data_IF_060646148165
#
_entry.id   IF_060646148165
#
_cell.length_a   1.000
_cell.length_b   1.000
_cell.length_c   1.000
_cell.angle_alpha   90.00
_cell.angle_beta   90.00
_cell.angle_gamma   90.00
#
_symmetry.space_group_name_H-M   'P 1'
#
loop_
_entity.id
_entity.type
_entity.pdbx_description
1 polymer ?
#
# COMPACT_ATOMS: atom_id res chain seq x y z
N UNK A 1 -6.15 25.17 -4.70
CA UNK A 1 -7.32 26.11 -5.67
C UNK A 1 -6.92 25.00 -6.93
N UNK A 2 -6.13 24.81 -8.11
CA UNK A 2 -6.40 23.63 -8.88
C UNK A 2 -6.50 22.50 -8.26
N UNK A 3 -5.69 21.95 -7.79
CA UNK A 3 -5.96 20.14 -7.12
C UNK A 3 -7.34 19.72 -6.33
N UNK A 4 -7.81 21.29 -5.85
CA UNK A 4 -9.72 20.69 -5.60
C UNK A 4 -10.08 21.07 -6.73
N UNK A 5 -9.66 21.63 -7.81
CA UNK A 5 -10.78 21.69 -8.94
C UNK A 5 -10.99 20.76 -9.63
N UNK A 6 -9.70 19.88 -10.08
CA UNK A 6 -9.35 18.35 -10.59
C UNK A 6 -10.61 17.56 -9.90
N UNK A 7 -9.97 17.95 -8.45
CA UNK A 7 -10.71 16.71 -7.57
C UNK A 7 -12.08 16.59 -7.82
N UNK A 8 -13.04 17.67 -7.00
CA UNK A 8 -14.39 18.20 -7.64
C UNK A 8 -14.81 17.90 -9.29
N UNK A 9 -14.10 18.06 -10.36
CA UNK A 9 -14.68 17.86 -11.34
C UNK A 9 -14.92 16.42 -12.08
N UNK A 10 -13.92 15.07 -11.60
CA UNK A 10 -13.38 14.06 -11.75
C UNK A 10 -14.69 13.79 -10.81
N UNK A 11 -15.15 14.18 -9.63
CA UNK A 11 -16.16 13.34 -8.34
C UNK A 11 -17.10 13.86 -9.45
N UNK A 12 -17.69 15.03 -9.82
CA UNK A 12 -19.11 15.35 -9.73
C UNK A 12 -19.62 15.13 -11.08
N UNK A 13 -18.40 15.62 -12.18
CA UNK A 13 -18.60 15.41 -14.02
C UNK A 13 -18.60 13.96 -14.14
N UNK A 14 -17.39 13.47 -14.13
CA UNK A 14 -16.43 11.76 -14.46
C UNK A 14 -16.91 10.56 -13.91
N UNK A 15 -17.19 10.84 -12.60
CA UNK A 15 -16.92 9.37 -11.73
C UNK A 15 -18.42 9.03 -10.84
N UNK A 16 -18.78 9.95 -10.67
CA UNK A 16 -20.06 9.99 -9.65
C UNK A 16 -19.31 9.50 -8.33
N UNK A 17 -18.22 9.64 -7.84
CA UNK A 17 -18.33 9.29 -6.37
C UNK A 17 -16.87 9.79 -6.35
N UNK A 18 -16.95 9.63 -4.84
CA UNK A 18 -15.31 10.44 -4.26
C UNK A 18 -14.14 9.65 -5.36
N UNK A 19 -13.30 10.13 -5.71
CA UNK A 19 -12.27 10.29 -6.28
C UNK A 19 -10.90 9.15 -5.03
N UNK A 20 -10.27 8.42 -6.06
CA UNK A 20 -9.23 7.57 -5.14
C UNK A 20 -7.79 8.14 -5.26
N UNK A 21 -6.74 7.39 -4.98
CA UNK A 21 -5.35 7.79 -5.27
C UNK A 21 -5.08 7.16 -6.73
N UNK A 22 -5.14 6.20 -7.07
CA UNK A 22 -5.59 5.40 -8.30
C UNK A 22 -6.23 6.78 -9.81
N UNK A 23 -7.38 7.15 -8.74
CA UNK A 23 -8.50 7.98 -10.10
C UNK A 23 -7.56 9.28 -10.22
N UNK A 24 -6.75 9.71 -9.46
CA UNK A 24 -6.30 11.51 -9.32
C UNK A 24 -4.79 10.93 -10.24
N UNK A 25 -4.43 9.79 -9.41
CA UNK A 25 -2.82 9.59 -10.29
C UNK A 25 -2.57 9.63 -12.12
N UNK A 26 -4.18 8.77 -12.64
CA UNK A 26 -4.47 8.25 -13.39
C UNK A 26 -5.50 9.87 -14.38
N UNK A 27 -5.72 11.05 -13.63
CA UNK A 27 -6.50 11.60 -14.57
C UNK A 27 -6.38 12.73 -14.63
N UNK A 28 -5.62 13.16 -13.66
CA UNK A 28 -4.55 14.39 -12.99
C UNK A 28 -3.67 14.80 -13.88
N UNK A 29 -2.91 15.92 -14.77
CA UNK A 29 -1.03 16.39 -15.17
C UNK A 29 -0.84 16.29 -13.80
N UNK A 30 -1.57 17.17 -12.67
CA UNK A 30 -0.47 17.21 -11.49
C UNK A 30 -0.09 16.29 -10.86
N UNK A 31 1.42 16.13 -10.61
CA UNK A 31 1.87 15.06 -10.05
C UNK A 31 1.12 14.60 -8.32
N UNK A 32 1.12 13.45 -8.49
CA UNK A 32 0.74 12.41 -7.11
C UNK A 32 1.38 12.79 -5.91
N UNK A 33 2.63 13.29 -5.95
CA UNK A 33 2.97 14.12 -5.07
C UNK A 33 2.73 15.38 -4.09
N UNK A 34 2.21 16.03 -5.37
CA UNK A 34 1.49 17.02 -4.62
C UNK A 34 0.35 17.14 -3.75
N UNK A 35 -0.67 15.97 -4.25
CA UNK A 35 -2.19 15.47 -3.23
C UNK A 35 -1.53 14.72 -2.16
N UNK A 36 -0.41 14.31 -2.24
CA UNK A 36 -0.06 13.17 -0.98
C UNK A 36 1.39 14.03 -0.14
N UNK A 37 1.40 15.81 -0.74
CA UNK A 37 2.19 16.42 0.86
C UNK A 37 2.04 16.15 2.17
N UNK A 38 0.85 16.36 2.15
CA UNK A 38 0.45 16.54 3.72
C UNK A 38 -0.48 15.47 4.07
N UNK A 39 -0.19 13.86 3.00
CA UNK A 39 -1.19 13.05 3.51
C UNK A 39 -2.46 13.30 2.59
N UNK A 40 -3.15 12.13 2.06
CA UNK A 40 -4.33 12.01 1.45
C UNK A 40 -5.58 12.37 2.34
N UNK A 41 -5.21 12.06 3.82
CA UNK A 41 -6.61 12.25 4.35
C UNK A 41 -6.54 14.07 5.17
N UNK A 42 -5.48 14.63 4.95
CA UNK A 42 -5.44 15.94 4.82
C UNK A 42 -6.49 16.49 3.74
N UNK A 43 -5.47 15.68 2.37
CA UNK A 43 -6.28 16.81 1.62
C UNK A 43 -7.70 16.26 1.54
N UNK A 44 -8.50 15.00 1.68
CA UNK A 44 -10.16 14.80 2.16
C UNK A 44 -10.17 15.34 3.15
N UNK A 45 -9.85 16.27 4.10
CA UNK A 45 -10.10 17.48 5.08
C UNK A 45 -9.96 18.72 3.91
N UNK A 46 -8.85 19.22 3.70
CA UNK A 46 -9.28 20.37 2.82
C UNK A 46 -10.33 20.37 1.91
N UNK A 47 -10.97 19.22 1.33
CA UNK A 47 -11.55 19.07 0.50
C UNK A 47 -13.41 18.79 0.71
N UNK A 48 -13.13 18.79 2.49
CA UNK A 48 -14.64 18.82 3.11
C UNK A 48 -14.82 17.27 2.83
N UNK A 49 -14.16 16.34 2.61
CA UNK A 49 -14.89 14.80 1.92
C UNK A 49 -14.61 13.73 2.65
N UNK A 50 -14.06 14.46 4.02
CA UNK A 50 -13.80 12.80 5.14
C UNK A 50 -15.36 12.78 5.53
N UNK A 51 -15.25 10.95 5.87
CA UNK A 51 -16.59 10.76 6.77
C UNK A 51 -16.36 11.27 8.14
N UNK A 52 -17.25 10.50 8.82
CA UNK A 52 -16.95 11.05 10.15
C UNK A 52 -15.85 9.73 11.20
N UNK A 53 -15.94 8.70 10.66
CA UNK A 53 -14.68 7.58 11.13
C UNK A 53 -13.35 8.42 10.79
N UNK A 54 -13.08 8.68 9.50
CA UNK A 54 -11.85 9.43 9.36
C UNK A 54 -11.63 10.98 9.76
N UNK A 55 -12.59 11.87 10.26
CA UNK A 55 -12.16 13.03 10.93
C UNK A 55 -11.91 12.44 11.97
N UNK A 56 -12.46 11.53 12.63
CA UNK A 56 -11.49 10.87 14.02
C UNK A 56 -10.34 10.43 14.11
N UNK A 57 -9.42 10.04 13.22
CA UNK A 57 -8.32 9.90 12.60
C UNK A 57 -7.22 11.11 12.60
N UNK A 58 -8.07 12.44 12.60
CA UNK A 58 -6.70 13.39 12.55
C UNK A 58 -5.88 13.25 13.38
N UNK A 59 -4.68 13.69 13.39
CA UNK A 59 -3.97 13.81 14.50
C UNK A 59 -3.95 12.38 15.72
N UNK A 60 -3.93 11.34 15.06
CA UNK A 60 -3.43 10.06 15.77
C UNK A 60 -2.82 9.53 14.91
N UNK A 61 -2.65 8.04 15.47
CA UNK A 61 -1.53 7.01 15.29
C UNK A 61 -1.82 6.75 13.65
N UNK A 62 -3.30 6.24 13.75
CA UNK A 62 -3.80 6.00 12.20
C UNK A 62 -3.00 6.98 11.13
N UNK A 63 -3.49 8.12 11.31
CA UNK A 63 -3.09 9.10 10.35
C UNK A 63 -1.71 9.16 9.78
N UNK A 64 -0.65 9.22 10.72
CA UNK A 64 0.89 8.92 10.67
C UNK A 64 0.98 7.54 10.22
N UNK A 65 -0.01 6.72 10.25
CA UNK A 65 0.64 4.81 9.44
C UNK A 65 -0.25 5.22 8.02
N UNK A 66 -1.12 5.73 7.85
CA UNK A 66 -1.42 6.00 7.00
C UNK A 66 -0.45 6.72 5.81
N UNK A 67 -0.06 8.02 6.37
CA UNK A 67 1.20 8.85 5.99
C UNK A 67 2.54 8.14 5.49
N UNK A 68 2.80 7.29 6.67
CA UNK A 68 4.08 6.43 6.19
C UNK A 68 3.81 5.45 4.94
N UNK A 69 2.96 4.98 4.96
CA UNK A 69 2.35 3.52 3.96
C UNK A 69 2.38 4.42 2.90
N UNK A 70 2.15 5.85 2.60
CA UNK A 70 1.85 6.15 0.93
C UNK A 70 3.64 7.01 0.71
N UNK A 71 4.57 7.41 1.80
CA UNK A 71 5.86 7.62 1.60
C UNK A 71 6.83 6.41 2.09
N UNK A 72 6.02 5.14 1.80
CA UNK A 72 7.39 3.66 2.10
C UNK A 72 8.09 3.54 0.84
N UNK A 73 9.87 4.04 0.88
CA UNK A 73 10.42 3.85 0.16
C UNK A 73 10.43 2.11 -0.80
N UNK A 74 10.22 1.79 -1.92
CA UNK A 74 10.13 0.69 -2.48
C UNK A 74 11.13 0.64 -4.01
N UNK A 75 12.29 -0.70 -3.20
CA UNK A 75 13.14 -0.79 -4.59
C UNK A 75 12.78 -2.39 -5.17
N UNK A 76 11.90 -2.80 -4.40
CA UNK A 76 11.10 -3.83 -5.28
C UNK A 76 9.69 -4.07 -4.32
N UNK A 77 8.59 -4.03 -5.16
CA UNK A 77 7.62 -4.22 -5.08
C UNK A 77 6.79 -4.91 -3.46
N UNK A 78 7.51 -5.24 -2.93
CA UNK A 78 7.25 -6.59 -2.12
C UNK A 78 6.80 -6.34 -0.70
N UNK A 79 7.00 -5.24 -0.43
CA UNK A 79 5.86 -4.38 0.86
C UNK A 79 4.48 -4.48 0.20
N UNK A 80 4.23 -4.10 -1.15
CA UNK A 80 2.92 -4.38 -1.33
C UNK A 80 1.85 -5.59 -1.07
N UNK A 81 2.33 -6.50 -1.45
CA UNK A 81 1.61 -8.08 -0.78
C UNK A 81 1.78 -8.67 0.47
N UNK A 82 2.87 -7.90 0.99
CA UNK A 82 3.40 -7.89 2.64
C UNK A 82 2.57 -7.20 3.36
N UNK A 83 2.26 -6.02 3.06
CA UNK A 83 0.94 -5.45 3.88
C UNK A 83 -0.47 -5.39 3.19
N UNK A 84 -0.57 -6.13 1.78
CA UNK A 84 -1.58 -6.68 1.36
C UNK A 84 -2.32 -7.62 2.63
N UNK A 85 -1.71 -8.55 2.99
CA UNK A 85 -1.87 -9.70 4.08
C UNK A 85 -2.29 -9.41 5.39
N UNK A 86 -2.52 -8.05 5.65
CA UNK A 86 -3.39 -7.91 6.77
C UNK A 86 -4.36 -7.10 6.56
N UNK A 87 -5.00 -7.34 5.11
CA UNK A 87 -6.49 -7.16 4.59
C UNK A 87 -7.39 -8.39 4.75
N UNK A 88 -8.21 -8.38 5.08
CA UNK A 88 -9.28 -9.71 4.86
C UNK A 88 -10.84 -8.80 3.98
N UNK A 89 -11.87 -9.80 4.11
CA UNK A 89 -13.51 -9.16 3.50
C UNK A 89 -13.61 -8.31 5.02
N UNK A 90 -13.35 -8.29 5.73
CA UNK A 90 -13.74 -7.44 7.41
C UNK A 90 -13.08 -6.43 7.62
N UNK A 91 -12.14 -6.36 7.46
CA UNK A 91 -10.84 -5.06 7.60
C UNK A 91 -9.57 -5.29 7.40
N UNK A 92 -9.07 -5.03 9.04
CA UNK A 92 -8.04 -4.88 8.85
C UNK A 92 -7.05 -5.87 10.13
N UNK A 93 -6.90 -7.13 9.72
CA UNK A 93 -6.46 -7.80 10.97
C UNK A 93 -5.52 -7.73 11.56
N UNK A 94 -5.15 -7.44 13.35
CA UNK A 94 -3.89 -6.78 13.87
C UNK A 94 -2.39 -7.89 13.65
N UNK A 95 -2.26 -9.04 13.32
CA UNK A 95 -1.61 -9.88 12.98
C UNK A 95 -1.86 -11.00 12.28
N UNK A 96 -0.81 -11.11 10.97
CA UNK A 96 -0.58 -12.20 10.02
C UNK A 96 0.54 -13.15 10.18
N UNK A 97 0.49 -14.82 10.01
CA UNK A 97 1.86 -15.30 9.81
C UNK A 97 2.61 -15.29 8.60
N UNK A 98 4.01 -15.08 8.86
CA UNK A 98 4.98 -15.57 7.57
C UNK A 98 4.26 -16.56 6.70
N UNK A 99 3.47 -17.18 6.86
CA UNK A 99 2.86 -18.13 6.11
C UNK A 99 1.77 -17.45 4.97
N UNK A 100 0.98 -16.20 5.15
CA UNK A 100 -0.07 -15.45 5.03
C UNK A 100 0.71 -14.88 4.31
N UNK A 101 1.84 -14.17 4.91
CA UNK A 101 2.74 -13.23 3.94
C UNK A 101 3.43 -14.21 2.38
N UNK A 102 3.45 -15.38 2.71
CA UNK A 102 4.25 -15.72 1.89
C UNK A 102 2.72 -16.38 0.50
N UNK A 103 1.78 -16.37 0.98
CA UNK A 103 0.49 -16.97 0.30
C UNK A 103 0.17 -15.86 -0.45
N UNK A 104 0.59 -14.42 -0.08
CA UNK A 104 -0.13 -13.30 -0.97
C UNK A 104 1.10 -12.69 -1.67
N UNK A 105 2.45 -12.65 -1.39
CA UNK A 105 3.26 -13.08 -2.47
C UNK A 105 3.30 -13.83 -3.60
N UNK A 106 2.86 -15.21 -3.11
CA UNK A 106 2.55 -16.00 -4.62
C UNK A 106 1.73 -15.48 -5.59
N UNK A 107 0.41 -15.17 -4.96
CA UNK A 107 -0.31 -14.46 -5.65
C UNK A 107 -0.35 -13.30 -6.62
N UNK A 108 0.36 -12.64 -6.10
CA UNK A 108 0.83 -11.34 -6.60
C UNK A 108 1.77 -11.33 -7.17
N UNK A 109 3.02 -12.28 -7.34
CA UNK A 109 3.27 -12.30 -8.27
C UNK A 109 3.36 -13.21 -9.16
N UNK A 110 2.92 -14.41 -9.35
CA UNK A 110 2.40 -15.66 -9.99
C UNK A 110 1.47 -15.41 -11.47
N UNK A 111 0.37 -14.44 -10.77
CA UNK A 111 -0.58 -14.20 -10.85
C UNK A 111 -0.76 -13.12 -12.38
N UNK A 112 0.50 -11.87 -12.39
CA UNK A 112 0.25 -11.20 -13.11
C UNK A 112 2.32 -10.78 -13.87
N UNK A 113 2.27 -10.56 -15.40
CA UNK A 113 3.22 -10.94 -16.03
C UNK A 113 4.29 -9.22 -15.48
N UNK A 114 3.51 -8.38 -15.18
CA UNK A 114 4.01 -6.69 -15.17
C UNK A 114 5.02 -7.11 -13.55
N UNK A 115 4.46 -7.74 -12.61
CA UNK A 115 4.78 -7.53 -11.58
C UNK A 115 6.02 -8.89 -11.50
N UNK A 116 6.15 -9.34 -12.59
CA UNK A 116 7.18 -10.57 -12.61
C UNK A 116 8.68 -10.11 -13.12
N UNK A 117 8.55 -8.55 -14.03
CA UNK A 117 9.59 -7.86 -13.76
C UNK A 117 10.13 -7.68 -12.79
N UNK A 118 9.74 -7.76 -11.90
CA UNK A 118 10.24 -7.39 -10.10
C UNK A 118 10.98 -8.45 -9.41
N UNK A 119 11.02 -9.39 -10.41
CA UNK A 119 11.82 -10.63 -9.99
C UNK A 119 13.09 -11.16 -10.94
N UNK A 120 13.20 -10.02 -11.79
CA UNK A 120 14.28 -10.61 -12.53
C UNK A 120 15.77 -10.79 -12.10
N UNK A 121 15.88 -10.46 -10.88
CA UNK A 121 17.48 -10.37 -10.10
C UNK A 121 18.39 -11.62 -10.25
N UNK A 122 19.30 -12.21 -9.91
CA UNK A 122 20.18 -13.01 -9.62
C UNK A 122 19.66 -13.85 -8.64
N UNK A 123 18.99 -13.24 -7.39
CA UNK A 123 18.27 -13.91 -6.15
C UNK A 123 17.41 -14.69 -6.73
N UNK A 124 16.49 -14.01 -7.59
CA UNK A 124 15.55 -14.83 -7.91
C UNK A 124 15.38 -15.98 -8.97
N UNK A 125 16.36 -16.59 -9.74
CA UNK A 125 16.24 -16.66 -10.74
C UNK A 125 15.19 -18.07 -10.94
N UNK A 126 15.22 -18.89 -10.02
CA UNK A 126 13.97 -20.20 -10.11
C UNK A 126 12.78 -19.15 -9.25
N UNK A 127 12.80 -18.17 -9.18
CA UNK A 127 11.00 -18.20 -8.74
C UNK A 127 10.02 -18.36 -9.03
N UNK A 128 9.85 -18.47 -10.54
CA UNK A 128 8.84 -19.62 -11.14
C UNK A 128 8.37 -21.01 -9.83
N UNK A 129 9.29 -21.31 -9.80
CA UNK A 129 9.31 -22.61 -8.89
C UNK A 129 9.01 -22.37 -7.31
N UNK A 130 8.87 -21.47 -7.05
CA UNK A 130 8.77 -20.68 -5.65
C UNK A 130 7.33 -21.03 -5.40
N UNK A 131 7.34 -21.84 -4.37
CA UNK A 131 5.77 -22.04 -3.28
C UNK A 131 5.75 -21.14 -2.08
N UNK A 132 4.72 -21.23 -1.33
CA UNK A 132 4.38 -20.36 0.05
C UNK A 132 5.70 -20.11 0.86
N UNK A 133 6.74 -21.26 0.64
CA UNK A 133 7.79 -20.99 1.90
C UNK A 133 8.98 -20.31 1.18
N UNK A 134 8.77 -20.34 -0.01
CA UNK A 134 10.03 -19.60 -0.62
C UNK A 134 9.78 -18.32 -0.33
N UNK A 135 8.65 -17.75 -0.59
CA UNK A 135 8.19 -16.46 -0.53
C UNK A 135 8.38 -15.81 0.68
N UNK A 136 7.58 -16.72 1.71
CA UNK A 136 7.65 -16.64 3.37
C UNK A 136 9.30 -16.11 3.53
N UNK A 137 10.13 -17.13 3.28
CA UNK A 137 11.71 -16.52 3.16
C UNK A 137 11.85 -15.25 3.08
N UNK A 138 11.76 -15.13 1.43
CA UNK A 138 11.88 -13.64 0.72
C UNK A 138 10.86 -12.82 1.62
N UNK A 139 10.22 -12.84 1.77
CA UNK A 139 9.33 -11.74 2.83
C UNK A 139 9.87 -11.64 3.84
N UNK A 140 10.28 -12.42 4.97
CA UNK A 140 11.15 -12.36 6.11
C UNK A 140 12.10 -11.26 5.94
N UNK A 141 13.15 -12.07 5.19
CA UNK A 141 14.37 -11.52 4.84
C UNK A 141 14.28 -10.08 3.87
N UNK A 142 13.34 -9.56 3.37
CA UNK A 142 13.16 -8.13 2.89
C UNK A 142 12.06 -7.38 3.43
N UNK A 143 10.83 -7.44 3.06
CA UNK A 143 9.37 -6.22 3.34
C UNK A 143 9.21 -6.32 4.98
N UNK A 144 9.17 -7.30 5.39
CA UNK A 144 9.34 -7.92 7.01
C UNK A 144 10.47 -6.75 7.77
N UNK A 145 11.70 -7.81 7.60
CA UNK A 145 13.25 -6.82 7.85
C UNK A 145 12.92 -5.61 7.60
N UNK A 146 12.45 -5.01 6.79
CA UNK A 146 12.53 -3.31 6.47
C UNK A 146 11.01 -2.48 7.07
N UNK A 147 10.03 -3.33 7.03
CA UNK A 147 8.77 -3.05 7.63
C UNK A 147 8.65 -2.92 9.09
N UNK A 148 9.75 -3.54 10.00
CA UNK A 148 9.94 -3.86 11.50
C UNK A 148 11.10 -3.11 11.85
N UNK A 149 11.49 -1.82 10.91
CA UNK A 149 12.09 -0.74 11.39
C UNK A 149 11.74 0.52 11.88
N UNK A 150 10.14 0.27 11.18
CA UNK A 150 8.86 1.90 11.92
C UNK A 150 8.45 1.05 13.12
N UNK A 151 7.85 2.32 13.56
CA UNK A 151 7.19 1.68 14.86
C UNK A 151 5.86 1.22 14.59
N UNK A 152 5.51 0.98 13.49
CA UNK A 152 4.00 0.62 13.05
C UNK A 152 3.81 -0.91 12.65
N UNK A 153 5.16 -1.61 12.86
CA UNK A 153 5.26 -3.10 12.77
C UNK A 153 5.89 -3.66 13.77
N UNK A 154 5.75 -4.92 13.99
CA UNK A 154 6.07 -5.72 14.51
C UNK A 154 6.41 -7.26 14.38
N UNK A 155 7.67 -7.80 14.00
CA UNK A 155 8.18 -9.17 14.20
C UNK A 155 8.76 -9.64 15.24
N UNK A 156 7.68 -10.92 15.52
CA UNK A 156 8.02 -11.70 16.66
C UNK A 156 8.70 -13.42 15.65
N UNK A 157 10.34 -13.36 15.84
CA UNK A 157 10.81 -14.28 15.24
C UNK A 157 10.38 -15.19 15.97
N UNK A 158 10.06 -16.21 17.42
CA UNK A 158 9.56 -17.03 17.94
C UNK A 158 8.43 -18.03 16.98
N UNK A 159 7.54 -16.98 17.37
CA UNK A 159 5.95 -17.39 16.75
C UNK A 159 5.86 -17.12 15.20
N UNK A 160 6.82 -16.70 14.16
CA UNK A 160 7.10 -15.84 12.54
C UNK A 160 5.61 -15.07 12.92
N UNK A 161 5.42 -14.24 13.41
CA UNK A 161 4.05 -13.44 13.33
C UNK A 161 4.70 -12.20 13.40
N UNK A 162 4.01 -11.54 12.09
CA UNK A 162 3.69 -10.04 11.91
C UNK A 162 2.41 -9.25 12.36
N UNK A 163 2.98 -8.06 13.87
CA UNK A 163 1.83 -7.71 13.69
C UNK A 163 1.71 -6.08 13.66
N UNK A 164 0.86 -5.71 13.75
CA UNK A 164 0.68 -3.72 13.94
C UNK A 164 0.36 -3.66 15.10
N UNK A 165 1.49 -1.92 15.49
CA UNK A 165 1.35 -1.37 16.93
C UNK A 165 -0.01 -1.64 17.36
N UNK A 166 0.14 -1.65 19.23
CA UNK A 166 -0.75 -1.90 19.70
C UNK A 166 -2.18 -0.47 19.60
N UNK A 167 -1.19 0.94 19.13
CA UNK A 167 -2.43 2.23 19.07
C UNK A 167 -2.80 2.08 17.92
N UNK A 168 -2.60 0.98 16.63
CA UNK A 168 -3.76 1.30 15.67
C UNK A 168 -4.55 0.16 15.60
N UNK A 169 -4.66 -0.59 17.26
CA UNK A 169 -6.00 -1.56 16.85
C UNK A 169 -7.20 -1.06 17.36
N UNK A 170 -7.74 0.26 17.97
CA UNK A 170 -8.75 0.82 17.96
C UNK A 170 -9.14 1.35 16.71
N UNK A 171 -8.99 1.47 15.72
CA UNK A 171 -8.86 1.76 14.68
C UNK A 171 -8.93 1.06 12.98
N UNK A 172 -8.95 -0.24 13.91
CA UNK A 172 -9.04 -1.57 12.85
C UNK A 172 -10.18 -1.62 12.17
N UNK A 173 -10.77 -1.01 10.68
CA UNK A 173 -12.16 -1.18 10.69
C UNK A 173 -12.37 -1.50 8.53
N UNK A 174 -12.80 -1.58 8.18
CA UNK A 174 -13.40 -1.36 6.89
C UNK A 174 -12.87 -0.75 5.67
N UNK A 175 -13.25 0.68 6.83
CA UNK A 175 -12.76 1.75 6.25
C UNK A 175 -11.03 2.08 6.16
N UNK A 176 -10.91 2.15 6.84
CA UNK A 176 -8.92 1.99 7.22
C UNK A 176 -8.45 1.16 6.38
N UNK A 177 -8.91 -0.48 6.48
CA UNK A 177 -8.71 -1.15 4.93
C UNK A 177 -9.21 -0.84 3.74
N UNK A 178 -10.38 0.01 3.21
CA UNK A 178 -10.16 0.79 2.22
C UNK A 178 -9.01 1.84 1.40
N UNK A 179 -8.29 2.93 2.72
CA UNK A 179 -7.55 3.28 2.73
C UNK A 179 -5.86 2.29 2.24
N UNK A 180 -6.06 1.66 3.15
CA UNK A 180 -4.87 1.03 2.78
C UNK A 180 -4.61 0.18 1.40
N UNK A 181 -5.66 -0.57 0.83
CA UNK A 181 -6.31 -1.06 -0.34
C UNK A 181 -5.72 -0.08 -1.52
N UNK A 182 -6.54 1.43 -1.22
CA UNK A 182 -6.08 2.28 -2.09
C UNK A 182 -4.89 2.95 -2.32
N UNK A 183 -3.68 3.27 -1.19
CA UNK A 183 -2.36 3.22 -0.88
C UNK A 183 -1.84 1.99 -1.63
N UNK A 184 -2.01 0.62 -1.63
CA UNK A 184 -1.16 -0.27 -2.13
C UNK A 184 -1.67 -0.01 -3.78
N UNK A 185 -3.19 0.10 -4.07
CA UNK A 185 -2.98 0.08 -5.74
C UNK A 185 -2.41 1.20 -5.92
N UNK A 186 -2.25 2.61 -5.61
CA UNK A 186 -1.61 3.63 -6.26
C UNK A 186 -0.05 3.50 -6.13
N UNK A 187 0.53 2.69 -5.37
CA UNK A 187 1.81 2.16 -4.86
C UNK A 187 2.03 1.54 -6.20
N UNK A 188 1.70 0.46 -6.34
CA UNK A 188 1.88 -0.90 -7.33
C UNK A 188 1.71 -0.12 -8.66
N UNK A 189 0.96 0.90 -9.19
CA UNK A 189 0.17 1.35 -10.26
C UNK A 189 2.23 2.60 -10.71
N UNK A 190 1.97 3.70 -9.68
CA UNK A 190 3.54 4.31 -9.71
C UNK A 190 4.94 3.37 -9.62
N UNK A 191 4.90 2.51 -9.09
CA UNK A 191 6.12 1.75 -9.23
C UNK A 191 6.54 1.14 -10.60
N UNK A 192 5.17 0.25 -10.96
CA UNK A 192 5.35 -0.20 -12.43
C UNK A 192 5.66 0.32 -13.41
N UNK A 193 4.90 2.02 -13.51
CA UNK A 193 4.76 3.13 -14.46
C UNK A 193 6.29 3.33 -14.54
N UNK A 194 6.62 3.72 -13.29
CA UNK A 194 7.76 4.35 -13.52
C UNK A 194 9.02 3.54 -14.20
N UNK A 195 9.11 2.00 -13.70
CA UNK A 195 9.86 1.21 -14.07
C UNK A 195 9.82 0.98 -15.48
N UNK A 196 8.42 0.99 -16.56
CA UNK A 196 8.41 0.82 -17.75
C UNK A 196 9.34 2.23 -18.01
N UNK A 197 8.81 3.32 -17.94
CA UNK A 197 9.38 4.24 -18.64
C UNK A 197 11.18 4.43 -18.33
N UNK A 198 11.31 3.90 -17.70
CA UNK A 198 13.07 4.31 -17.42
C UNK A 198 13.44 2.84 -18.42
N UNK A 199 12.81 2.13 -18.71
CA UNK A 199 13.18 1.14 -20.01
C UNK A 199 12.59 1.23 -21.04
N UNK A 200 12.15 1.76 -21.30
CA UNK A 200 11.35 3.11 -22.63
C UNK A 200 12.84 3.99 -22.61
N UNK A 201 13.38 4.72 -21.96
CA UNK A 201 14.20 6.07 -22.01
C UNK A 201 15.80 5.53 -21.86
N UNK A 202 16.29 3.95 -22.44
CA UNK A 202 17.07 3.38 -22.41
C UNK A 202 17.32 3.03 -23.92
#
# INVERSE_FOLDING_TARGET
MRMQLDFFQLRDIKIGRRPTRVDMFESSDIPMREFLREGWLRFLKQTKSLCSEEAGWLNTEVEEFLYYLERTRMVKAYKIPTVASFLDLHGVVPKVSLARIGRSMLDFYHDNAVHQDDLTGKSNRNWRLWGEKEFAALSRRNPVRYLNKSRFFHYDEVNEQFSLAAGLHPFLSPILAGHIRDILDYRCRDFFYKRCQRELGQ
#
